data_IF_619701414714
#
_entry.id   IF_619701414714
#
_cell.length_a   1.000
_cell.length_b   1.000
_cell.length_c   1.000
_cell.angle_alpha   90.00
_cell.angle_beta   90.00
_cell.angle_gamma   90.00
#
_symmetry.space_group_name_H-M   'P 1'
#
loop_
_entity.id
_entity.type
_entity.pdbx_description
1 polymer ?
#
# COMPACT_ATOMS: atom_id res chain seq x y z
N UNK A 1 -20.25 55.76 -29.75
CA UNK A 1 -19.55 54.27 -29.63
C UNK A 1 -21.16 53.64 -29.10
N UNK A 2 -21.54 52.78 -30.20
CA UNK A 2 -22.81 51.87 -30.20
C UNK A 2 -22.85 50.60 -29.77
N UNK A 3 -24.24 50.95 -28.74
CA UNK A 3 -24.20 49.44 -27.85
C UNK A 3 -23.91 48.25 -27.82
N UNK A 4 -24.02 47.77 -29.49
CA UNK A 4 -23.54 46.55 -30.49
C UNK A 4 -21.87 46.49 -29.69
N UNK A 5 -21.02 47.50 -29.69
CA UNK A 5 -20.11 47.34 -29.84
C UNK A 5 -19.70 46.84 -28.26
N UNK A 6 -20.20 47.34 -26.90
CA UNK A 6 -20.30 47.06 -25.49
C UNK A 6 -20.47 45.23 -25.68
N UNK A 7 -21.85 45.03 -26.27
CA UNK A 7 -22.49 43.97 -26.26
C UNK A 7 -21.26 42.63 -26.08
N UNK A 8 -20.60 42.81 -27.80
CA UNK A 8 -19.12 42.15 -28.32
C UNK A 8 -17.71 42.32 -27.60
N UNK A 9 -18.19 43.21 -27.14
CA UNK A 9 -16.94 43.36 -25.89
C UNK A 9 -16.70 42.22 -24.77
N UNK A 10 -18.20 42.21 -24.35
CA UNK A 10 -18.40 41.34 -23.16
C UNK A 10 -18.60 39.91 -23.12
N UNK A 11 -19.37 40.00 -24.57
CA UNK A 11 -19.00 38.21 -24.76
C UNK A 11 -17.67 37.85 -25.28
N UNK A 12 -16.67 38.40 -25.60
CA UNK A 12 -15.26 38.02 -25.69
C UNK A 12 -14.55 38.13 -24.26
N UNK A 13 -14.78 39.05 -23.33
CA UNK A 13 -14.44 38.70 -22.06
C UNK A 13 -14.62 37.28 -21.43
N UNK A 14 -16.39 37.01 -21.61
CA UNK A 14 -16.87 35.78 -20.95
C UNK A 14 -16.06 34.48 -21.44
N UNK A 15 -15.89 35.03 -22.87
CA UNK A 15 -15.30 33.55 -23.67
C UNK A 15 -13.83 33.88 -23.38
N UNK A 16 -13.11 34.54 -23.19
CA UNK A 16 -11.79 34.62 -22.22
C UNK A 16 -11.60 33.71 -21.00
N UNK A 17 -12.16 34.24 -20.44
CA UNK A 17 -12.80 33.37 -18.93
C UNK A 17 -13.30 32.21 -18.61
N UNK A 18 -14.33 31.66 -19.58
CA UNK A 18 -14.33 30.35 -19.51
C UNK A 18 -13.27 29.42 -20.67
N UNK A 19 -12.62 30.34 -21.49
CA UNK A 19 -11.16 29.37 -21.55
C UNK A 19 -10.61 29.57 -20.94
N UNK A 20 -10.14 30.21 -20.16
CA UNK A 20 -9.24 30.38 -18.89
C UNK A 20 -9.37 29.42 -17.84
N UNK A 21 -10.78 29.52 -17.06
CA UNK A 21 -11.47 28.42 -16.28
C UNK A 21 -11.56 26.65 -16.81
N UNK A 22 -11.59 26.60 -18.29
CA UNK A 22 -11.19 25.41 -18.21
C UNK A 22 -10.03 24.99 -18.66
N UNK A 23 -8.78 25.47 -19.03
CA UNK A 23 -7.28 25.46 -19.05
C UNK A 23 -6.98 25.05 -17.63
N UNK A 24 -7.66 25.91 -16.85
CA UNK A 24 -7.15 25.70 -14.96
C UNK A 24 -7.72 24.62 -14.64
N UNK A 25 -8.88 24.07 -14.55
CA UNK A 25 -9.38 22.98 -14.53
C UNK A 25 -8.97 21.81 -15.08
N UNK A 26 -8.57 22.04 -16.24
CA UNK A 26 -7.52 20.66 -17.07
C UNK A 26 -6.40 20.55 -16.68
N UNK A 27 -5.70 21.80 -16.05
CA UNK A 27 -4.15 21.75 -15.44
C UNK A 27 -4.56 21.02 -14.05
N UNK A 28 -5.14 21.09 -13.15
CA UNK A 28 -5.30 20.44 -12.05
C UNK A 28 -5.88 18.81 -12.13
N UNK A 29 -6.34 18.65 -13.26
CA UNK A 29 -7.44 17.40 -13.38
C UNK A 29 -5.52 16.93 -14.11
N UNK A 30 -4.86 17.21 -15.05
CA UNK A 30 -3.76 16.76 -15.25
C UNK A 30 -2.77 16.76 -14.10
N UNK A 31 -2.71 17.39 -13.33
CA UNK A 31 -1.50 17.60 -11.75
C UNK A 31 -1.79 16.43 -11.43
N UNK A 32 -3.70 16.02 -10.85
CA UNK A 32 -3.84 15.29 -9.98
C UNK A 32 -3.53 13.72 -9.96
N UNK A 33 -4.28 13.61 -11.73
CA UNK A 33 -4.06 12.07 -12.45
C UNK A 33 -2.85 11.72 -12.78
N UNK A 34 -1.79 12.63 -13.37
CA UNK A 34 -0.72 12.23 -13.89
C UNK A 34 0.54 12.54 -13.64
N UNK A 35 0.56 13.72 -12.83
CA UNK A 35 1.69 14.04 -12.24
C UNK A 35 2.42 13.96 -10.78
N UNK A 36 1.33 14.39 -9.93
CA UNK A 36 1.51 13.30 -8.92
C UNK A 36 1.95 11.51 -8.74
N UNK A 37 0.86 10.63 -9.64
CA UNK A 37 1.52 9.48 -9.50
C UNK A 37 2.74 9.30 -10.05
N UNK A 38 3.45 10.12 -11.17
CA UNK A 38 4.37 9.59 -11.91
C UNK A 38 5.55 10.10 -10.71
N UNK A 39 5.50 11.53 -9.87
CA UNK A 39 6.35 11.45 -9.09
C UNK A 39 6.37 11.05 -7.77
N UNK A 40 5.39 10.06 -7.43
CA UNK A 40 5.20 8.87 -6.12
C UNK A 40 5.61 7.57 -6.62
N UNK A 41 5.51 7.44 -8.29
CA UNK A 41 6.21 5.55 -8.48
C UNK A 41 7.64 6.02 -8.79
N UNK A 42 8.28 7.24 -9.05
CA UNK A 42 10.04 7.62 -9.29
C UNK A 42 10.10 7.48 -7.72
N UNK A 43 9.71 7.94 -6.41
CA UNK A 43 10.19 8.05 -5.25
C UNK A 43 9.94 6.18 -4.62
N UNK A 44 9.04 5.62 -5.03
CA UNK A 44 8.78 4.55 -4.91
C UNK A 44 10.05 3.81 -5.28
N UNK A 45 10.12 3.78 -6.73
CA UNK A 45 11.05 2.76 -7.17
C UNK A 45 12.70 3.04 -6.51
N UNK A 46 12.91 4.81 -6.19
CA UNK A 46 13.91 5.06 -5.66
C UNK A 46 14.24 4.23 -4.51
N UNK A 47 13.18 4.35 -3.74
CA UNK A 47 13.42 4.05 -2.22
C UNK A 47 13.46 2.29 -2.05
N UNK A 48 12.81 1.87 -3.53
CA UNK A 48 12.95 -0.16 -3.34
C UNK A 48 14.45 -0.03 -3.75
N UNK A 49 14.73 0.34 -5.20
CA UNK A 49 16.17 0.57 -5.16
C UNK A 49 17.32 0.46 -3.76
N UNK A 50 16.99 1.84 -3.15
CA UNK A 50 18.12 1.62 -2.03
C UNK A 50 17.51 0.98 -0.94
N UNK A 51 16.59 0.45 -0.93
CA UNK A 51 16.46 -0.93 0.27
C UNK A 51 16.94 -2.00 -0.44
N UNK A 52 16.48 -2.53 -1.49
CA UNK A 52 17.63 -3.61 -1.84
C UNK A 52 19.16 -3.53 -1.96
N UNK A 53 19.41 -2.40 -2.51
CA UNK A 53 21.16 -1.98 -1.84
C UNK A 53 21.42 -2.44 -0.95
N UNK A 54 20.90 -1.68 0.07
CA UNK A 54 21.17 -2.02 1.54
C UNK A 54 20.91 -3.63 1.96
N UNK A 55 20.15 -4.44 1.46
CA UNK A 55 20.27 -5.58 1.57
C UNK A 55 21.07 -6.42 0.86
N UNK A 56 21.73 -5.74 -0.12
CA UNK A 56 23.09 -7.00 -0.78
C UNK A 56 22.54 -7.24 -1.90
N UNK A 57 21.51 -7.13 -2.09
CA UNK A 57 20.55 -7.80 -3.46
C UNK A 57 20.59 -6.91 -4.77
N UNK A 58 20.96 -7.30 -6.12
CA UNK A 58 21.07 -6.82 -7.31
C UNK A 58 19.55 -6.51 -7.55
N UNK A 59 19.40 -5.16 -8.53
CA UNK A 59 18.36 -4.35 -8.80
C UNK A 59 17.35 -5.39 -10.04
N UNK A 60 16.72 -6.00 -10.02
CA UNK A 60 16.26 -6.20 -10.98
C UNK A 60 16.16 -8.13 -10.95
N UNK A 61 16.73 -9.20 -10.22
CA UNK A 61 16.46 -9.85 -10.03
C UNK A 61 15.28 -10.69 -9.77
N UNK A 62 15.36 -11.52 -10.79
CA UNK A 62 13.89 -12.37 -10.77
C UNK A 62 14.50 -13.64 -9.46
N UNK A 63 13.78 -13.87 -8.55
CA UNK A 63 13.44 -14.36 -7.22
C UNK A 63 13.84 -16.19 -8.14
N UNK A 64 15.41 -17.06 -8.09
CA UNK A 64 14.98 -18.12 -8.00
C UNK A 64 13.83 -19.35 -7.35
N UNK A 65 13.30 -19.98 -7.98
CA UNK A 65 12.82 -21.08 -7.43
C UNK A 65 13.59 -22.12 -7.03
N UNK A 66 13.51 -21.99 -5.77
CA UNK A 66 14.11 -23.16 -4.96
C UNK A 66 13.11 -24.42 -4.48
N UNK A 67 13.00 -25.58 -5.29
CA UNK A 67 11.63 -26.57 -5.25
C UNK A 67 11.74 -26.75 -4.00
N UNK A 68 12.16 -26.81 -2.67
CA UNK A 68 11.94 -26.92 -1.38
C UNK A 68 11.79 -25.54 -0.79
N UNK A 69 10.83 -25.35 -0.51
CA UNK A 69 10.48 -23.94 0.79
C UNK A 69 9.94 -24.38 2.30
N UNK A 70 11.29 -24.66 2.86
CA UNK A 70 11.14 -24.94 4.47
C UNK A 70 10.78 -23.62 5.54
N UNK A 71 9.93 -24.10 5.23
CA UNK A 71 8.89 -22.94 6.47
C UNK A 71 10.08 -22.56 7.68
N UNK A 72 10.29 -21.51 8.36
CA UNK A 72 10.60 -21.21 9.72
C UNK A 72 9.47 -21.43 10.83
N UNK A 73 9.42 -21.80 12.27
CA UNK A 73 8.66 -21.52 13.60
C UNK A 73 8.19 -20.15 13.85
N UNK A 74 7.61 -19.50 14.19
CA UNK A 74 7.47 -18.45 14.41
C UNK A 74 8.01 -17.68 15.74
N UNK A 75 8.47 -18.56 16.55
CA UNK A 75 9.32 -18.85 17.85
C UNK A 75 11.25 -18.94 17.15
N UNK A 76 11.26 -19.28 15.91
CA UNK A 76 13.03 -18.45 15.29
C UNK A 76 12.86 -17.51 14.63
N UNK A 77 11.98 -16.71 14.50
CA UNK A 77 12.21 -15.37 13.95
C UNK A 77 12.99 -14.39 15.31
N UNK A 78 14.50 -14.31 14.40
CA UNK A 78 15.22 -13.08 14.86
C UNK A 78 14.55 -11.53 15.02
N UNK A 79 15.09 -10.50 15.85
CA UNK A 79 14.25 -9.32 16.40
C UNK A 79 14.55 -8.86 14.62
N UNK A 80 13.25 -8.31 14.55
CA UNK A 80 13.17 -7.31 13.07
C UNK A 80 13.61 -5.89 13.82
N UNK A 81 14.49 -5.11 13.76
CA UNK A 81 14.56 -3.92 14.18
C UNK A 81 13.09 -2.66 13.33
N UNK A 82 12.94 -2.19 13.95
CA UNK A 82 11.86 -1.10 13.90
C UNK A 82 12.98 -0.31 13.16
N UNK A 83 12.38 0.29 11.92
CA UNK A 83 12.80 1.82 11.29
C UNK A 83 12.93 3.02 12.49
N UNK A 84 13.82 3.50 12.15
CA UNK A 84 13.49 4.54 13.64
C UNK A 84 13.67 6.05 12.50
N UNK A 85 13.77 5.77 11.24
CA UNK A 85 13.97 7.28 10.74
C UNK A 85 12.63 7.64 9.25
N UNK A 86 12.15 7.45 9.35
CA UNK A 86 10.63 7.16 8.53
C UNK A 86 10.65 6.76 7.05
N UNK A 87 11.91 5.85 6.73
CA UNK A 87 12.79 5.01 5.55
C UNK A 87 11.79 3.84 4.89
N UNK A 88 12.07 3.60 3.93
CA UNK A 88 11.70 2.16 3.48
C UNK A 88 11.97 0.94 4.67
N UNK A 89 11.33 0.26 5.15
CA UNK A 89 12.16 -1.26 5.83
C UNK A 89 12.21 -2.30 5.26
N UNK A 90 10.67 -2.51 4.21
CA UNK A 90 10.00 -3.75 3.82
C UNK A 90 9.44 -3.58 2.14
N UNK A 91 9.21 -4.84 1.83
CA UNK A 91 8.88 -4.51 0.48
C UNK A 91 7.22 -4.97 0.75
N UNK A 92 5.89 -4.49 0.56
CA UNK A 92 4.44 -5.38 -0.19
C UNK A 92 4.21 -5.75 -1.41
N UNK A 93 4.31 -7.05 -1.39
CA UNK A 93 3.34 -7.93 -2.50
C UNK A 93 2.02 -8.49 -2.36
N UNK A 94 0.93 -8.29 -3.46
CA UNK A 94 -0.21 -8.68 -3.08
C UNK A 94 -0.58 -9.34 -4.62
N UNK A 95 -0.60 -10.87 -5.00
CA UNK A 95 -0.38 -11.40 -6.28
C UNK A 95 -1.78 -10.87 -6.97
N UNK A 96 -3.14 -10.84 -6.22
CA UNK A 96 -4.19 -10.49 -6.39
C UNK A 96 -4.39 -9.56 -7.42
N UNK A 97 -3.57 -8.41 -7.07
CA UNK A 97 -3.43 -6.60 -7.48
C UNK A 97 -1.99 -6.32 -8.04
N UNK A 98 -1.06 -7.38 -8.21
CA UNK A 98 -0.07 -7.29 -8.64
C UNK A 98 0.69 -6.35 -9.46
N UNK A 99 0.05 -5.98 -10.42
CA UNK A 99 0.11 -4.52 -11.02
C UNK A 99 0.22 -3.37 -10.55
N UNK A 100 -0.26 -3.06 -9.37
CA UNK A 100 -0.39 -2.23 -8.45
C UNK A 100 0.25 -2.01 -7.33
N UNK A 101 0.84 -3.34 -6.67
CA UNK A 101 1.46 -3.57 -5.37
C UNK A 101 2.29 -4.90 -5.70
N UNK A 102 3.65 -4.54 -6.39
CA UNK A 102 4.44 -5.65 -6.48
C UNK A 102 5.88 -4.62 -6.20
N UNK A 103 6.70 -5.47 -4.96
CA UNK A 103 7.70 -4.87 -4.66
C UNK A 103 7.53 -3.33 -3.60
N UNK A 104 5.94 -2.78 -3.33
CA UNK A 104 5.90 -1.51 -3.09
C UNK A 104 6.43 -1.76 -1.55
N UNK A 105 7.18 -0.39 -1.93
CA UNK A 105 7.93 0.04 -0.40
C UNK A 105 7.37 0.14 0.82
N UNK A 106 7.68 -0.11 1.61
CA UNK A 106 6.71 -0.23 2.95
C UNK A 106 7.73 1.07 4.03
N UNK A 107 7.24 1.93 4.03
CA UNK A 107 7.88 3.27 5.26
C UNK A 107 7.20 3.54 6.78
N UNK A 108 8.23 3.79 7.46
CA UNK A 108 7.97 3.83 8.71
C UNK A 108 6.83 5.33 8.64
N UNK A 109 5.49 5.14 9.56
CA UNK A 109 4.79 6.31 9.58
C UNK A 109 3.66 6.40 8.54
N UNK A 110 2.61 7.39 8.58
CA UNK A 110 1.35 7.04 8.10
C UNK A 110 1.42 8.66 7.75
N UNK A 111 2.06 9.95 7.78
CA UNK A 111 2.32 10.99 7.11
C UNK A 111 2.42 11.05 5.54
N UNK A 112 1.80 12.15 4.86
CA UNK A 112 1.47 12.86 3.20
C UNK A 112 3.31 12.16 2.85
N UNK A 113 4.03 12.44 3.31
CA UNK A 113 5.66 11.83 3.26
C UNK A 113 5.65 10.59 2.58
N UNK A 114 5.71 9.53 3.90
CA UNK A 114 5.34 7.96 3.06
C UNK A 114 4.14 7.68 2.68
N UNK A 115 3.07 8.07 2.45
CA UNK A 115 1.72 7.67 1.75
C UNK A 115 1.84 8.41 0.53
N UNK A 116 2.62 9.42 0.12
CA UNK A 116 3.03 9.67 -1.35
C UNK A 116 3.90 9.31 -2.06
N UNK A 117 4.76 8.03 -1.60
CA UNK A 117 5.93 7.34 -1.85
C UNK A 117 5.79 5.53 -1.94
N UNK A 118 4.71 5.44 -1.28
CA UNK A 118 4.20 3.86 -0.71
C UNK A 118 3.49 3.59 -0.12
N UNK A 119 3.74 2.42 0.37
CA UNK A 119 3.09 2.08 1.60
C UNK A 119 3.46 2.54 3.23
N UNK A 120 2.68 3.35 4.11
CA UNK A 120 2.59 3.94 5.52
C UNK A 120 2.31 2.78 6.37
N UNK A 121 3.44 2.08 6.97
CA UNK A 121 3.52 1.30 8.35
C UNK A 121 2.56 2.25 9.23
N UNK A 122 2.18 2.10 10.29
CA UNK A 122 1.39 2.89 11.26
C UNK A 122 2.43 2.46 12.82
N UNK A 123 3.01 3.80 13.15
CA UNK A 123 4.15 3.49 13.71
C UNK A 123 3.58 3.09 15.10
N UNK A 124 2.23 2.93 16.10
CA UNK A 124 2.05 2.55 17.00
C UNK A 124 1.34 0.92 17.08
N UNK A 125 1.38 0.45 15.69
CA UNK A 125 1.03 -1.08 15.41
C UNK A 125 2.74 -2.17 15.60
N UNK A 126 2.06 -3.22 15.34
CA UNK A 126 3.04 -4.24 15.24
C UNK A 126 4.12 -4.41 13.84
N UNK A 127 5.66 -4.86 14.35
CA UNK A 127 6.28 -5.17 12.81
C UNK A 127 5.79 -6.62 12.56
N UNK A 128 6.18 -6.84 10.91
CA UNK A 128 5.90 -8.36 10.53
C UNK A 128 5.66 -9.26 11.24
N UNK A 129 5.67 -10.08 11.60
CA UNK A 129 5.72 -11.47 12.63
C UNK A 129 5.36 -11.04 13.96
N UNK A 130 5.45 -9.72 14.44
CA UNK A 130 5.08 -9.70 16.00
C UNK A 130 3.89 -10.29 15.91
N UNK A 131 3.53 -10.92 17.69
CA UNK A 131 2.57 -10.64 18.07
C UNK A 131 1.47 -9.48 18.61
N UNK A 132 0.25 -9.75 18.35
CA UNK A 132 -0.32 -8.18 17.58
C UNK A 132 -0.83 -8.33 16.18
N UNK A 133 -0.80 -6.58 15.86
CA UNK A 133 -1.46 -6.30 14.53
C UNK A 133 -0.31 -5.23 13.33
N UNK A 134 0.08 -5.38 12.60
CA UNK A 134 0.98 -5.27 11.50
C UNK A 134 -0.04 -3.99 11.02
N UNK A 135 0.05 -2.78 10.88
CA UNK A 135 -1.07 -2.10 10.09
C UNK A 135 -0.24 -0.91 9.11
N UNK A 136 -0.96 -1.61 7.92
CA UNK A 136 -0.45 -0.85 6.53
C UNK A 136 -1.18 0.31 6.03
N UNK A 137 -1.09 1.80 5.68
CA UNK A 137 -2.21 2.25 5.09
C UNK A 137 -1.75 2.82 3.85
N UNK A 138 -2.41 3.29 2.82
CA UNK A 138 -1.80 3.06 1.05
C UNK A 138 -3.65 4.13 0.81
N UNK A 139 -2.68 5.30 -0.51
CA UNK A 139 -4.04 5.36 -1.20
C UNK A 139 -4.55 4.94 -2.33
N UNK A 140 -5.63 5.14 -2.39
CA UNK A 140 -6.33 4.61 -3.71
C UNK A 140 -6.56 4.90 -4.38
N UNK A 141 -6.54 6.29 -5.01
CA UNK A 141 -6.44 7.27 -5.97
C UNK A 141 -5.64 8.29 -6.00
N UNK A 142 -4.55 7.85 -5.61
CA UNK A 142 -3.63 9.33 -5.73
C UNK A 142 -1.87 8.77 -4.99
N UNK A 143 -0.88 9.02 -5.82
CA UNK A 143 0.14 8.97 -5.53
C UNK A 143 0.85 7.52 -5.52
N UNK A 144 0.89 6.82 -6.80
CA UNK A 144 0.79 5.54 -6.99
C UNK A 144 -0.12 4.89 -7.16
N UNK A 145 -1.35 5.28 -5.78
CA UNK A 145 -2.58 4.40 -5.60
C UNK A 145 -2.74 2.79 -5.67
N UNK A 146 -1.86 2.28 -4.37
CA UNK A 146 -1.16 1.57 -4.10
C UNK A 146 -2.47 0.49 -4.13
N UNK A 147 -3.58 0.63 -3.35
CA UNK A 147 -4.65 0.29 -3.25
C UNK A 147 -6.02 0.40 -3.93
N UNK A 148 -5.41 1.04 -5.62
CA UNK A 148 -6.97 1.47 -5.97
C UNK A 148 -7.93 0.19 -6.54
N UNK A 149 -7.37 -1.17 -6.81
CA UNK A 149 -7.96 -1.91 -6.90
C UNK A 149 -7.91 -3.00 -5.53
N UNK A 150 -8.43 -2.34 -4.62
CA UNK A 150 -8.37 -3.33 -3.45
C UNK A 150 -9.78 -4.11 -3.12
N UNK A 151 -10.88 -3.32 -3.51
CA UNK A 151 -12.00 -4.35 -3.95
C UNK A 151 -11.78 -5.65 -4.73
N UNK A 152 -11.04 -5.84 -5.38
CA UNK A 152 -10.79 -7.04 -6.09
C UNK A 152 -10.15 -8.30 -5.27
N UNK A 153 -9.82 -8.04 -3.76
CA UNK A 153 -9.17 -8.74 -3.35
C UNK A 153 -10.45 -9.45 -2.52
N UNK A 154 -10.06 -10.98 -2.46
CA UNK A 154 -10.96 -11.98 -2.11
C UNK A 154 -10.42 -12.52 -0.68
N UNK A 155 -11.07 -12.92 0.26
CA UNK A 155 -11.31 -14.00 1.71
C UNK A 155 -9.52 -15.19 0.39
N UNK A 156 -8.61 -15.29 1.43
CA UNK A 156 -7.55 -16.58 1.62
C UNK A 156 -6.35 -16.01 0.26
N UNK A 157 -6.83 -14.64 -0.55
CA UNK A 157 -6.13 -14.02 -0.90
C UNK A 157 -4.33 -13.47 -0.12
N UNK A 158 -3.36 -13.71 -0.68
CA UNK A 158 -2.07 -13.32 0.28
C UNK A 158 -1.09 -12.02 -0.33
N UNK A 159 -1.41 -11.85 1.20
CA UNK A 159 -0.27 -10.65 1.38
C UNK A 159 1.16 -10.84 1.60
N UNK A 160 2.04 -10.50 1.49
CA UNK A 160 3.50 -11.02 1.27
C UNK A 160 3.97 -10.19 1.30
N UNK A 161 4.94 -9.89 2.75
CA UNK A 161 5.26 -8.46 3.31
C UNK A 161 7.28 -9.29 2.95
N UNK A 162 8.27 -8.84 2.38
CA UNK A 162 9.36 -9.24 2.71
C UNK A 162 10.30 -8.01 3.51
N UNK A 163 11.09 -8.62 4.01
CA UNK A 163 11.99 -7.63 4.74
C UNK A 163 13.42 -8.28 4.87
N UNK A 164 14.48 -7.84 5.36
CA UNK A 164 15.74 -8.32 4.66
C UNK A 164 16.14 -9.45 5.25
N UNK A 165 15.47 -10.12 5.92
CA UNK A 165 16.22 -11.51 6.55
C UNK A 165 14.83 -12.47 6.41
N UNK A 166 13.67 -12.08 5.89
CA UNK A 166 12.47 -13.04 5.82
C UNK A 166 11.32 -12.55 5.13
N UNK A 167 10.29 -13.61 4.16
CA UNK A 167 9.18 -13.60 4.08
C UNK A 167 8.08 -13.60 4.93
N UNK A 168 7.19 -13.00 5.07
CA UNK A 168 6.07 -13.19 5.92
C UNK A 168 4.88 -12.92 4.95
N UNK A 169 4.02 -14.49 5.28
CA UNK A 169 3.00 -14.72 4.17
C UNK A 169 1.46 -14.39 4.85
N UNK A 170 0.55 -13.70 4.78
CA UNK A 170 -0.58 -13.30 5.65
C UNK A 170 -1.68 -14.15 4.54
N UNK A 171 -2.76 -14.52 5.17
CA UNK A 171 -4.05 -14.87 4.37
C UNK A 171 -4.66 -14.05 4.72
N UNK A 172 -5.72 -13.37 4.06
CA UNK A 172 -6.89 -12.22 3.82
C UNK A 172 -8.13 -13.31 4.17
N UNK A 173 -8.84 -12.78 5.67
CA UNK A 173 -9.91 -13.40 5.87
C UNK A 173 -10.88 -12.62 6.43
N UNK A 174 -11.08 -11.26 6.27
CA UNK A 174 -12.07 -10.45 6.72
C UNK A 174 -12.23 -8.68 5.96
N UNK A 175 -12.64 -8.66 5.68
CA UNK A 175 -12.95 -6.87 5.13
C UNK A 175 -14.21 -6.42 5.75
N UNK A 176 -14.15 -4.73 5.72
CA UNK A 176 -15.30 -3.53 6.48
C UNK A 176 -14.72 -2.55 5.90
N UNK A 177 -15.79 -2.02 5.75
CA UNK A 177 -15.69 -0.38 5.27
C UNK A 177 -16.17 -0.12 6.75
N UNK A 178 -15.47 1.00 7.06
CA UNK A 178 -15.88 1.95 8.60
C UNK A 178 -15.74 3.37 8.34
N UNK A 179 -15.68 4.01 9.61
CA UNK A 179 -15.69 5.57 9.44
C UNK A 179 -14.38 5.33 9.85
N UNK A 180 -13.60 6.90 9.16
CA UNK A 180 -12.09 7.38 9.58
C UNK A 180 -11.97 7.28 11.14
N UNK A 181 -13.12 7.28 11.67
CA UNK A 181 -12.53 7.57 13.41
C UNK A 181 -12.65 6.16 14.26
N UNK A 182 -12.69 5.09 13.53
CA UNK A 182 -13.05 3.61 13.64
C UNK A 182 -10.93 3.02 13.52
N UNK A 183 -10.35 3.44 14.94
CA UNK A 183 -9.11 3.53 15.71
C UNK A 183 -8.79 1.87 16.29
N UNK A 184 -10.08 1.04 16.39
CA UNK A 184 -10.08 -0.15 16.73
C UNK A 184 -9.45 -1.00 15.80
N UNK A 185 -9.61 -0.72 14.54
CA UNK A 185 -9.08 -1.66 13.20
C UNK A 185 -7.70 -1.76 13.35
N UNK A 186 -6.72 -1.01 13.93
CA UNK A 186 -5.57 -1.23 14.10
C UNK A 186 -4.97 -1.67 15.12
N UNK A 187 -6.20 -2.07 16.24
CA UNK A 187 -6.52 -2.42 18.15
C UNK A 187 -5.33 -3.93 17.68
N UNK A 188 -4.37 -4.34 19.30
CA UNK A 188 -4.05 -5.11 19.30
C UNK A 188 -5.56 -6.10 19.91
N UNK A 189 -6.71 -5.62 19.93
CA UNK A 189 -7.79 -6.81 20.40
C UNK A 189 -8.31 -7.80 19.13
N UNK A 190 -8.31 -9.08 20.02
CA UNK A 190 -8.47 -10.42 18.99
C UNK A 190 -9.95 -9.62 18.53
N UNK A 191 -10.51 -9.96 16.93
CA UNK A 191 -11.56 -9.08 15.72
C UNK A 191 -12.08 -10.99 15.98
N UNK A 192 -13.31 -10.66 16.45
CA UNK A 192 -14.50 -12.16 16.48
C UNK A 192 -14.52 -12.58 14.33
N UNK A 193 -14.32 -11.68 13.98
CA UNK A 193 -14.35 -12.01 12.34
C UNK A 193 -13.02 -12.56 11.90
N UNK A 194 -12.09 -12.99 12.61
CA UNK A 194 -11.14 -13.49 12.53
C UNK A 194 -11.22 -15.11 12.52
N UNK A 195 -11.75 -15.37 13.19
CA UNK A 195 -12.28 -16.93 13.82
C UNK A 195 -10.81 -17.26 14.47
N UNK A 196 -10.31 -16.28 15.17
CA UNK A 196 -8.89 -16.95 16.15
C UNK A 196 -9.62 -17.40 17.40
N UNK A 197 -8.60 -18.86 17.59
CA UNK A 197 -9.29 -19.13 18.95
C UNK A 197 -8.36 -18.48 19.82
N UNK A 198 -8.27 -18.54 21.37
CA UNK A 198 -6.89 -18.35 22.60
C UNK A 198 -5.75 -18.97 21.76
N UNK A 199 -5.62 -19.78 21.58
CA UNK A 199 -4.72 -20.41 21.35
C UNK A 199 -3.90 -20.53 20.17
N UNK A 200 -4.73 -20.17 19.22
CA UNK A 200 -3.72 -19.18 17.88
C UNK A 200 -3.23 -18.31 18.63
N UNK A 201 -1.49 -17.59 17.36
CA UNK A 201 -1.09 -16.76 17.88
C UNK A 201 -2.05 -15.33 17.31
N UNK A 202 -1.82 -14.30 17.66
CA UNK A 202 -2.50 -13.64 17.10
C UNK A 202 -1.03 -11.98 15.97
N UNK A 203 -0.85 -12.86 15.01
CA UNK A 203 0.01 -12.26 14.07
C UNK A 203 -1.02 -11.97 12.92
N UNK A 204 -1.35 -10.49 12.69
CA UNK A 204 -2.54 -10.00 12.07
C UNK A 204 -1.80 -9.34 11.05
N UNK A 205 -2.04 -9.01 9.74
CA UNK A 205 -1.96 -7.86 8.57
C UNK A 205 -3.36 -7.14 8.90
N UNK A 206 -2.88 -5.64 9.17
CA UNK A 206 -4.34 -4.72 8.69
C UNK A 206 -3.78 -3.64 7.47
N UNK A 207 -4.82 -3.63 6.12
CA UNK A 207 -4.57 -3.21 5.39
C UNK A 207 -5.81 -1.97 5.31
N UNK A 208 -5.39 -1.11 5.17
CA UNK A 208 -6.38 0.43 5.15
C UNK A 208 -6.32 1.11 4.24
N UNK A 209 -7.71 1.84 3.12
CA UNK A 209 -7.57 2.74 2.28
C UNK A 209 -8.57 3.78 2.33
N UNK A 210 -8.90 4.55 1.49
CA UNK A 210 -10.24 5.44 1.34
C UNK A 210 -11.37 4.66 0.62
N UNK A 211 -12.39 5.07 0.94
CA UNK A 211 -13.79 4.49 0.63
C UNK A 211 -14.75 5.89 0.72
N UNK A 212 -15.75 6.04 -0.19
CA UNK A 212 -15.20 5.84 -2.19
C UNK A 212 -13.90 5.70 -2.22
N UNK A 213 -14.13 5.37 -3.94
CA UNK A 213 -12.12 5.38 -4.43
C UNK A 213 -12.28 7.44 -4.36
N UNK A 214 -13.10 8.04 -4.69
CA UNK A 214 -12.59 9.42 -4.89
C UNK A 214 -13.35 10.47 -3.02
N UNK A 215 -13.28 9.66 -2.29
CA UNK A 215 -13.87 10.23 -1.03
C UNK A 215 -12.99 10.00 -0.07
N UNK A 216 -13.21 10.34 1.16
CA UNK A 216 -12.27 9.93 2.49
C UNK A 216 -13.29 10.00 3.84
N UNK A 217 -14.55 10.24 2.97
CA UNK A 217 -15.60 9.46 3.89
C UNK A 217 -15.36 8.26 4.70
N UNK A 218 -15.18 7.04 4.07
CA UNK A 218 -15.02 5.64 4.97
C UNK A 218 -13.20 5.13 4.89
N UNK A 219 -13.55 3.91 5.57
CA UNK A 219 -11.96 3.67 5.25
C UNK A 219 -12.46 1.89 4.74
N UNK A 220 -11.76 1.30 3.86
CA UNK A 220 -12.21 -0.43 3.72
C UNK A 220 -10.76 -0.39 4.23
N UNK A 221 -11.29 -1.82 4.83
CA UNK A 221 -10.02 -2.09 5.86
C UNK A 221 -10.07 -3.82 5.28
N UNK A 222 -9.15 -4.48 5.30
CA UNK A 222 -8.77 -5.96 5.35
C UNK A 222 -7.81 -6.93 6.28
N UNK A 223 -8.17 -7.70 7.00
CA UNK A 223 -7.43 -8.23 7.66
C UNK A 223 -7.01 -9.95 7.60
N UNK A 224 -5.94 -9.79 7.50
CA UNK A 224 -5.46 -11.24 7.66
C UNK A 224 -4.67 -11.87 8.49
N UNK A 225 -4.30 -12.93 8.39
CA UNK A 225 -3.58 -14.12 9.54
C UNK A 225 -2.16 -14.48 8.89
N UNK A 226 -0.98 -14.53 9.64
CA UNK A 226 -0.07 -14.69 9.23
C UNK A 226 0.04 -16.35 9.04
N UNK A 227 0.42 -16.85 7.73
CA UNK A 227 0.31 -18.16 7.63
C UNK A 227 2.00 -18.88 7.74
N UNK A 228 2.35 -18.35 7.23
CA UNK A 228 4.07 -19.05 7.26
C UNK A 228 4.99 -17.89 6.79
N UNK A 229 6.55 -18.12 7.70
CA UNK A 229 7.43 -17.15 7.59
C UNK A 229 8.36 -17.79 6.91
N UNK A 230 9.28 -17.78 5.70
CA UNK A 230 10.29 -18.29 4.92
C UNK A 230 11.58 -17.31 5.09
N UNK A 231 12.75 -18.06 5.10
CA UNK A 231 14.19 -17.09 5.35
C UNK A 231 14.17 -16.44 4.12
N UNK A 232 14.55 -15.02 3.77
CA UNK A 232 14.80 -14.20 2.66
C UNK A 232 15.56 -15.00 1.34
N UNK A 233 16.81 -15.84 1.61
CA UNK A 233 16.96 -17.16 0.74
C UNK A 233 15.95 -17.93 -0.09
N UNK A 234 14.51 -17.92 0.49
CA UNK A 234 13.76 -18.71 -0.12
C UNK A 234 12.54 -18.03 -0.05
N UNK A 235 12.07 -17.45 -0.76
CA UNK A 235 10.59 -16.83 -1.57
C UNK A 235 10.00 -17.89 -1.79
N UNK A 236 8.50 -17.28 -1.04
CA UNK A 236 6.85 -17.98 -1.44
C UNK A 236 6.71 -18.03 -2.46
N UNK A 237 5.87 -19.21 -2.45
CA UNK A 237 5.74 -19.69 -4.18
C UNK A 237 5.20 -18.92 -4.79
N UNK A 238 4.03 -17.95 -4.32
CA UNK A 238 2.84 -16.89 -4.51
C UNK A 238 3.73 -15.90 -5.74
N UNK A 239 4.94 -15.66 -4.97
CA UNK A 239 6.10 -14.58 -6.09
C UNK A 239 6.38 -14.68 -6.86
N UNK A 240 6.34 -16.52 -7.38
CA UNK A 240 6.49 -16.93 -8.70
C UNK A 240 5.61 -16.53 -9.73
N UNK A 241 5.60 -15.19 -10.64
CA UNK A 241 4.89 -15.02 -11.86
C UNK A 241 4.81 -16.27 -12.61
N UNK A 242 3.76 -16.59 -12.32
CA UNK A 242 3.31 -17.43 -14.07
C UNK A 242 3.93 -16.59 -15.13
N UNK A 243 5.14 -17.14 -16.19
CA UNK A 243 5.63 -16.72 -16.87
C UNK A 243 4.10 -16.83 -18.33
N UNK A 244 3.53 -15.53 -18.29
CA UNK A 244 2.49 -15.14 -19.50
C UNK A 244 3.28 -15.12 -20.76
#
# INVERSE_FOLDING_TARGET
MTQRSRKAKLFRLIGSMCIGGAVFFAGVIINRLWISNYFSDRAAEKAREELLTSWNRPTGTTVPFLSSASTIAPGEIGPINAPTNQEAFALLYIPRIGNEVWATPIFEGVQSKQLNSGIGHYPQSQIPGEEGNFSLFGHRNSHGQPFINIQDLQVDDEVIVETKNFWFVYSLKHDKIVRPSATWVTGLNRLPELELTEDDPFKVITLVTCEPRHSTDKRWVWWGVLQAVYPHSTPPPALVKPNN
#
